data_IF_117776646978
#
_entry.id   IF_117776646978
#
_cell.length_a   1.000
_cell.length_b   1.000
_cell.length_c   1.000
_cell.angle_alpha   90.00
_cell.angle_beta   90.00
_cell.angle_gamma   90.00
#
_symmetry.space_group_name_H-M   'P 1'
#
loop_
_entity.id
_entity.type
_entity.pdbx_description
1 polymer ?
#
# COMPACT_ATOMS: atom_id res chain seq x y z
N UNK A 1 14.56 9.58 12.23
CA UNK A 1 14.34 7.97 12.51
C UNK A 1 13.96 7.32 10.95
N UNK A 2 14.87 5.84 10.86
CA UNK A 2 14.89 5.33 9.79
C UNK A 2 13.64 4.35 9.53
N UNK A 3 13.29 4.16 8.47
CA UNK A 3 12.68 3.46 7.79
C UNK A 3 13.04 2.71 6.74
N UNK A 4 12.59 1.54 6.75
CA UNK A 4 12.89 0.35 6.00
C UNK A 4 12.43 1.02 4.55
N UNK A 5 13.45 1.16 3.46
CA UNK A 5 12.72 1.82 2.53
C UNK A 5 13.09 0.57 1.81
N UNK A 6 14.08 -0.43 1.66
CA UNK A 6 14.23 -1.74 1.06
C UNK A 6 14.59 -2.49 2.18
N UNK A 7 14.30 -3.86 1.63
CA UNK A 7 14.59 -5.09 1.72
C UNK A 7 14.80 -6.40 0.27
N UNK A 8 16.43 -6.94 0.52
CA UNK A 8 16.48 -7.62 -0.31
C UNK A 8 17.01 -9.47 -0.24
N UNK A 9 16.26 -10.36 -0.27
CA UNK A 9 16.85 -11.75 0.02
C UNK A 9 17.75 -12.18 -0.72
N UNK A 10 18.67 -13.35 -0.71
CA UNK A 10 19.80 -13.75 -1.05
C UNK A 10 18.75 -14.09 -2.46
N UNK A 11 17.83 -14.87 -2.61
CA UNK A 11 17.25 -15.22 -3.92
C UNK A 11 16.89 -14.33 -4.75
N UNK A 12 17.23 -13.07 -4.65
CA UNK A 12 17.35 -11.55 -5.23
C UNK A 12 15.80 -11.18 -5.14
N UNK A 13 14.82 -11.82 -4.72
CA UNK A 13 13.75 -10.83 -4.13
C UNK A 13 13.64 -9.18 -3.62
N UNK A 14 13.15 -8.39 -3.95
CA UNK A 14 13.15 -7.29 -3.43
C UNK A 14 11.96 -6.72 -2.83
N UNK A 15 11.81 -6.05 -1.80
CA UNK A 15 10.98 -5.28 -1.34
C UNK A 15 11.17 -3.88 -1.24
N UNK A 16 10.33 -2.77 -1.76
CA UNK A 16 10.50 -1.08 -1.95
C UNK A 16 9.26 -0.89 -1.42
N UNK A 17 9.31 -0.12 -0.08
CA UNK A 17 8.54 0.56 0.57
C UNK A 17 8.61 2.19 0.59
N UNK A 18 7.73 2.72 -0.32
CA UNK A 18 7.51 4.52 -0.35
C UNK A 18 6.69 4.92 1.04
N UNK A 19 6.80 6.14 1.31
CA UNK A 19 6.29 6.68 2.54
C UNK A 19 6.17 8.00 1.99
N UNK A 20 4.85 8.84 2.47
CA UNK A 20 4.71 10.10 2.74
C UNK A 20 5.21 10.96 3.21
N UNK A 21 4.97 12.26 3.49
CA UNK A 21 5.55 13.15 4.29
C UNK A 21 4.97 13.51 5.85
N UNK A 22 3.98 12.33 5.94
CA UNK A 22 3.00 12.16 6.93
C UNK A 22 3.46 10.33 7.39
N UNK A 23 4.63 10.33 6.96
CA UNK A 23 4.93 9.00 7.52
C UNK A 23 4.14 7.54 7.37
N UNK A 24 3.00 7.76 5.96
CA UNK A 24 2.59 6.75 5.74
C UNK A 24 2.87 5.91 4.33
N UNK A 25 2.17 4.99 4.32
CA UNK A 25 3.14 4.06 3.29
C UNK A 25 2.26 4.03 1.93
N UNK A 26 2.64 4.42 1.32
CA UNK A 26 2.08 5.18 -0.56
C UNK A 26 2.25 3.59 -1.15
N UNK A 27 3.21 3.36 -1.45
CA UNK A 27 3.61 2.23 -1.87
C UNK A 27 4.42 0.98 -1.45
N UNK A 28 4.50 -0.25 -2.40
CA UNK A 28 5.01 -1.22 -1.80
C UNK A 28 5.31 -1.89 -2.94
N UNK A 29 6.69 -2.17 -3.58
CA UNK A 29 6.94 -2.72 -4.71
C UNK A 29 7.71 -3.98 -4.33
N UNK A 30 7.05 -5.52 -4.56
CA UNK A 30 7.64 -6.57 -4.73
C UNK A 30 8.35 -7.08 -5.94
N UNK A 31 9.86 -6.85 -5.96
CA UNK A 31 10.05 -7.04 -7.09
C UNK A 31 10.94 -9.16 -7.03
N UNK A 32 11.24 -9.54 -8.18
CA UNK A 32 11.50 -11.05 -7.99
C UNK A 32 11.81 -11.25 -9.53
N UNK A 33 13.30 -12.11 -9.38
CA UNK A 33 13.93 -12.36 -10.81
C UNK A 33 12.65 -13.14 -11.82
N UNK A 34 11.61 -13.44 -11.81
CA UNK A 34 10.43 -14.11 -12.52
C UNK A 34 9.30 -12.82 -12.57
N UNK A 35 9.25 -11.14 -11.68
CA UNK A 35 7.96 -11.16 -12.11
C UNK A 35 7.85 -9.68 -10.97
N UNK A 36 7.11 -8.99 -10.88
CA UNK A 36 6.64 -8.13 -9.76
C UNK A 36 5.34 -7.76 -9.61
N UNK A 37 4.84 -7.01 -8.67
CA UNK A 37 3.80 -6.65 -8.46
C UNK A 37 3.74 -5.41 -7.24
N UNK A 38 3.34 -4.31 -7.74
CA UNK A 38 3.26 -2.91 -7.44
C UNK A 38 2.32 -2.70 -6.52
N UNK A 39 2.05 -2.55 -4.76
CA UNK A 39 0.69 -1.84 -4.49
C UNK A 39 0.67 0.00 -3.96
N UNK A 40 -0.39 0.26 -5.05
CA UNK A 40 -0.22 1.44 -4.16
C UNK A 40 -1.70 1.74 -3.07
N UNK A 41 -1.39 2.80 -2.41
CA UNK A 41 -2.14 2.76 -1.03
C UNK A 41 -2.40 4.42 -0.61
N UNK A 42 -3.46 5.23 -0.74
CA UNK A 42 -3.94 6.07 -0.03
C UNK A 42 -4.54 6.36 1.23
N UNK A 43 -4.30 7.51 1.26
CA UNK A 43 -5.03 7.67 2.96
C UNK A 43 -5.86 8.97 2.76
N UNK A 44 -6.71 9.06 3.45
CA UNK A 44 -7.76 9.90 4.51
C UNK A 44 -6.78 11.05 5.06
N UNK A 45 -7.12 12.37 5.55
CA UNK A 45 -6.97 13.04 6.81
C UNK A 45 -6.31 12.37 8.02
N UNK A 46 -7.42 11.48 8.35
CA UNK A 46 -6.81 10.96 9.48
C UNK A 46 -6.34 9.74 9.36
N UNK A 47 -5.47 9.63 8.46
CA UNK A 47 -4.21 8.32 7.91
C UNK A 47 -4.87 6.91 7.88
N UNK A 48 -6.18 6.91 7.74
CA UNK A 48 -6.91 5.60 7.35
C UNK A 48 -7.38 5.08 6.01
N UNK A 49 -6.58 4.13 5.47
CA UNK A 49 -6.43 3.72 4.40
C UNK A 49 -7.89 3.68 3.60
N UNK A 50 -7.58 4.75 2.66
CA UNK A 50 -8.99 4.82 1.74
C UNK A 50 -8.87 3.73 0.54
N UNK A 51 -7.38 3.26 -0.09
CA UNK A 51 -7.60 2.73 -1.28
C UNK A 51 -6.15 1.78 -1.34
N UNK A 52 -6.25 0.27 -1.57
CA UNK A 52 -5.12 -0.37 -1.87
C UNK A 52 -5.43 -1.26 -3.16
N UNK A 53 -4.34 -0.92 -4.42
CA UNK A 53 -4.57 -1.32 -5.24
C UNK A 53 -3.19 -1.91 -5.72
N UNK A 54 -3.11 -3.30 -5.94
CA UNK A 54 -2.04 -4.09 -6.93
C UNK A 54 -2.23 -3.62 -8.85
N UNK A 55 -3.09 -4.40 -9.03
CA UNK A 55 -3.36 -4.05 -10.32
C UNK A 55 -4.97 -3.45 -10.65
N UNK A 56 -5.28 -3.54 -11.64
CA UNK A 56 -6.63 -3.23 -12.00
C UNK A 56 -7.65 -3.72 -11.57
N UNK A 57 -7.42 -5.46 -11.23
CA UNK A 57 -8.38 -6.20 -11.29
C UNK A 57 -8.12 -6.90 -9.80
N UNK A 58 -7.42 -6.28 -8.73
CA UNK A 58 -6.77 -6.45 -7.70
C UNK A 58 -6.90 -4.98 -6.65
N UNK A 59 -8.16 -4.62 -6.50
CA UNK A 59 -8.29 -3.34 -5.91
C UNK A 59 -9.21 -3.32 -4.68
N UNK A 60 -8.60 -2.48 -3.63
CA UNK A 60 -10.09 -2.32 -2.62
C UNK A 60 -9.59 -1.30 -1.81
N UNK A 61 -11.22 -0.70 -2.23
CA UNK A 61 -11.70 0.68 -1.44
C UNK A 61 -12.59 0.51 -0.32
N UNK A 62 -12.24 1.14 0.49
CA UNK A 62 -12.39 1.45 2.31
C UNK A 62 -13.09 3.03 2.29
N UNK A 63 -14.44 3.34 2.67
CA UNK A 63 -15.07 3.93 2.84
C UNK A 63 -15.73 4.11 4.43
N UNK A 64 -15.37 5.51 4.43
CA UNK A 64 -15.73 5.32 5.92
C UNK A 64 -16.99 6.41 5.96
N UNK A 65 -17.53 6.75 7.37
CA UNK A 65 -18.18 7.75 7.74
C UNK A 65 -17.46 8.88 8.40
N UNK A 66 -18.08 9.95 8.77
CA UNK A 66 -17.40 11.45 9.41
C UNK A 66 -16.86 10.79 11.00
N UNK A 67 -17.74 9.78 11.64
CA UNK A 67 -17.12 9.39 12.84
C UNK A 67 -16.13 8.14 12.18
N UNK A 68 -15.57 8.20 11.60
CA UNK A 68 -14.28 7.21 10.90
C UNK A 68 -14.63 5.67 11.34
N UNK A 69 -15.57 5.55 10.78
CA UNK A 69 -16.20 3.77 11.12
C UNK A 69 -16.64 3.69 9.72
N UNK A 70 -16.17 2.32 9.27
CA UNK A 70 -16.16 1.53 7.68
C UNK A 70 -17.43 1.69 7.80
N UNK A 71 -17.92 2.14 6.24
CA UNK A 71 -19.46 2.17 6.33
C UNK A 71 -19.34 1.37 4.33
N UNK A 72 -18.49 1.20 3.89
CA UNK A 72 -18.49 -0.02 2.87
C UNK A 72 -16.64 -0.60 2.17
N UNK A 73 -16.90 -1.96 1.75
CA UNK A 73 -15.69 -2.06 1.47
C UNK A 73 -15.90 -2.50 -0.16
N UNK A 74 -15.10 -2.21 -1.47
CA UNK A 74 -14.99 -2.70 -2.57
C UNK A 74 -14.39 -3.38 -3.01
N UNK A 75 -14.31 -4.74 -3.36
CA UNK A 75 -13.27 -4.94 -3.95
C UNK A 75 -13.37 -5.55 -5.34
N UNK A 76 -13.07 -5.30 -6.25
CA UNK A 76 -12.37 -5.27 -7.91
C UNK A 76 -11.49 -6.55 -8.17
#
# INVERSE_FOLDING_TARGET
MGRLMRVRDEQGNAYEYTYDVSNQMTGLSHSRKTGGIRTAYTYDRDGRELKSRCTSAFARTTQYDELGRVTARIWN
#
